data_IF_228151978233
#
_entry.id   IF_228151978233
#
_cell.length_a   1.000
_cell.length_b   1.000
_cell.length_c   1.000
_cell.angle_alpha   90.00
_cell.angle_beta   90.00
_cell.angle_gamma   90.00
#
_symmetry.space_group_name_H-M   'P 1'
#
loop_
_entity.id
_entity.type
_entity.pdbx_description
1 polymer ?
#
# COMPACT_ATOMS: atom_id res chain seq x y z
N UNK A 1 -8.00 -0.50 12.82
CA UNK A 1 -7.38 -1.22 12.58
C UNK A 1 -6.82 -1.05 11.15
N UNK A 2 -5.60 -1.36 11.15
CA UNK A 2 -4.59 -1.44 9.76
C UNK A 2 -4.01 -2.06 9.47
N UNK A 3 -3.85 -2.56 8.32
CA UNK A 3 -2.82 -3.57 7.81
C UNK A 3 -2.33 -3.21 6.18
N UNK A 4 -0.92 -3.58 6.42
CA UNK A 4 0.24 -3.09 5.74
C UNK A 4 0.88 -4.17 5.03
N UNK A 5 0.80 -4.27 3.46
CA UNK A 5 1.62 -4.76 2.92
C UNK A 5 2.44 -4.49 1.83
N UNK A 6 3.96 -5.23 2.18
CA UNK A 6 4.96 -5.09 1.69
C UNK A 6 5.83 -6.07 1.37
N UNK A 7 6.15 -6.75 0.40
CA UNK A 7 6.96 -7.76 -0.29
C UNK A 7 8.65 -7.20 0.17
N UNK A 8 8.88 -6.63 -0.05
CA UNK A 8 10.23 -6.06 0.03
C UNK A 8 11.03 -6.33 1.33
N UNK A 9 12.33 -6.38 1.57
CA UNK A 9 13.54 -5.83 2.42
C UNK A 9 13.84 -4.55 2.51
N UNK A 10 14.30 -4.21 3.66
CA UNK A 10 15.16 -2.63 3.53
C UNK A 10 16.08 -2.91 3.23
N UNK A 11 16.41 -1.65 2.44
CA UNK A 11 17.88 -1.37 1.84
C UNK A 11 18.39 -0.34 2.44
N UNK A 12 19.61 0.20 1.82
CA UNK A 12 20.44 1.36 2.68
C UNK A 12 20.21 2.53 1.71
N UNK A 13 19.65 2.35 0.36
CA UNK A 13 18.77 3.22 0.38
C UNK A 13 17.54 4.19 0.12
N UNK A 14 16.93 3.19 0.84
CA UNK A 14 15.79 3.21 1.52
C UNK A 14 15.50 4.66 2.73
N UNK A 15 17.02 4.53 4.05
CA UNK A 15 17.23 5.31 4.60
C UNK A 15 16.79 6.91 4.61
N UNK A 16 16.80 7.17 3.21
CA UNK A 16 17.22 8.64 3.15
C UNK A 16 15.63 9.20 3.06
N UNK A 17 14.62 8.42 2.86
CA UNK A 17 13.32 8.74 2.87
C UNK A 17 11.99 7.86 3.84
N UNK A 18 12.22 6.78 3.70
CA UNK A 18 11.27 6.11 4.78
C UNK A 18 11.84 5.83 6.25
N UNK A 19 11.94 7.40 7.08
CA UNK A 19 11.76 7.33 7.98
C UNK A 19 11.70 6.46 9.38
N UNK A 20 10.66 5.27 9.01
CA UNK A 20 10.33 4.58 10.08
C UNK A 20 11.56 3.20 10.00
N UNK A 21 12.45 3.54 9.32
CA UNK A 21 13.65 2.41 9.11
C UNK A 21 14.88 2.81 9.68
N UNK A 22 15.51 2.16 10.08
CA UNK A 22 16.85 2.63 11.24
C UNK A 22 18.18 1.32 10.06
N UNK A 23 19.22 1.91 10.26
CA UNK A 23 20.41 0.86 9.26
C UNK A 23 20.46 -0.67 9.88
N UNK A 24 20.12 -0.74 11.25
CA UNK A 24 19.65 -2.15 11.74
C UNK A 24 18.79 -3.25 11.24
N UNK A 25 17.64 -1.96 10.67
CA UNK A 25 16.68 -2.60 10.07
C UNK A 25 17.45 -3.64 8.49
N UNK A 26 18.40 -3.26 8.26
CA UNK A 26 18.84 -3.24 6.92
C UNK A 26 18.49 -4.60 6.59
N UNK A 27 17.95 -5.54 5.49
CA UNK A 27 17.64 -6.93 5.46
C UNK A 27 15.98 -7.43 5.87
N UNK A 28 15.62 -6.90 6.79
CA UNK A 28 14.37 -6.89 7.48
C UNK A 28 13.31 -6.65 6.49
N UNK A 29 12.20 -7.22 6.51
CA UNK A 29 10.49 -6.95 5.89
C UNK A 29 10.26 -5.81 6.33
N UNK A 30 9.99 -4.59 5.23
CA UNK A 30 9.32 -3.23 5.40
C UNK A 30 8.53 -3.28 6.54
N UNK A 31 7.49 -4.28 6.05
CA UNK A 31 5.71 -4.48 6.08
C UNK A 31 6.21 -4.65 7.91
N UNK A 32 6.82 -5.42 8.08
CA UNK A 32 6.86 -5.87 10.04
C UNK A 32 7.92 -4.82 10.65
N UNK A 33 8.97 -4.58 10.19
CA UNK A 33 9.34 -2.55 10.87
C UNK A 33 8.97 -2.08 10.76
N UNK A 34 7.70 -1.75 9.51
CA UNK A 34 6.82 -0.34 9.87
C UNK A 34 5.84 -0.61 10.93
N UNK A 35 5.36 -2.08 11.14
CA UNK A 35 4.19 -1.82 12.23
C UNK A 35 4.95 -1.80 13.33
N UNK A 36 6.12 -2.65 13.68
CA UNK A 36 6.91 -2.30 14.87
C UNK A 36 7.01 -1.11 15.16
N UNK A 37 7.65 0.26 14.33
CA UNK A 37 7.69 1.24 14.56
C UNK A 37 6.60 2.22 14.66
N UNK A 38 5.59 1.91 14.23
CA UNK A 38 4.33 2.71 14.05
C UNK A 38 3.69 1.95 15.60
N UNK A 39 3.85 0.93 15.88
CA UNK A 39 2.91 0.76 17.36
C UNK A 39 4.10 1.41 18.63
N UNK A 40 5.35 1.33 18.71
CA UNK A 40 6.21 2.18 19.45
C UNK A 40 6.05 3.74 19.29
N UNK A 41 5.04 3.81 18.41
CA UNK A 41 4.82 5.60 18.69
C UNK A 41 3.53 6.01 18.98
N UNK A 42 2.47 4.73 18.32
CA UNK A 42 1.26 4.60 19.01
C UNK A 42 0.88 3.36 18.77
N UNK A 43 0.57 3.00 20.97
CA UNK A 43 0.65 1.54 21.46
C UNK A 43 -0.44 0.83 21.20
N UNK A 44 -1.67 1.81 21.02
CA UNK A 44 -2.84 1.45 20.62
C UNK A 44 -3.51 0.97 19.22
N UNK A 45 -2.59 1.35 18.33
CA UNK A 45 -2.50 1.15 17.25
C UNK A 45 -2.41 -0.21 16.72
N UNK A 46 -4.25 -0.54 16.22
CA UNK A 46 -3.77 -1.92 16.02
C UNK A 46 -3.56 -2.49 14.72
N UNK A 47 -2.41 -2.41 14.32
CA UNK A 47 -1.42 -2.68 13.29
C UNK A 47 -0.68 -4.20 12.68
N UNK A 48 -1.67 -4.88 11.52
CA UNK A 48 -1.19 -6.21 10.93
C UNK A 48 -0.26 -6.07 10.07
N UNK A 49 0.91 -6.69 9.65
CA UNK A 49 1.97 -7.20 9.26
C UNK A 49 2.10 -8.04 8.59
N UNK A 50 2.32 -7.94 6.60
CA UNK A 50 2.24 -9.41 6.04
C UNK A 50 3.46 -8.43 5.14
N UNK A 51 4.20 -9.80 5.12
CA UNK A 51 5.73 -9.78 3.57
C UNK A 51 4.69 -10.42 2.28
N UNK A 52 4.44 -9.73 1.85
CA UNK A 52 3.52 -10.31 0.87
C UNK A 52 3.66 -9.83 -0.22
N UNK A 53 3.31 -10.11 -1.99
CA UNK A 53 3.01 -9.43 -3.20
C UNK A 53 1.17 -9.33 -2.91
N UNK A 54 0.73 -8.13 -2.76
CA UNK A 54 -0.37 -8.20 -3.49
C UNK A 54 -1.66 -8.44 -4.11
N UNK A 55 -0.20 -8.90 -5.53
CA UNK A 55 -0.84 -10.08 -6.51
C UNK A 55 -1.21 -11.28 -5.94
N UNK A 56 -0.88 -11.85 -4.76
CA UNK A 56 -1.05 -12.82 -4.44
C UNK A 56 -2.57 -13.08 -3.72
N UNK A 57 -3.69 -13.85 -5.00
CA UNK A 57 -4.75 -13.65 -5.61
C UNK A 57 -5.67 -14.39 -4.25
N UNK A 58 -4.85 -16.14 -3.84
CA UNK A 58 -4.84 -16.53 -2.66
C UNK A 58 -5.20 -15.74 -1.55
N UNK A 59 -4.32 -15.28 -1.29
CA UNK A 59 -4.25 -14.56 -0.23
C UNK A 59 -4.94 -12.75 0.33
N UNK A 60 -4.32 -12.20 -1.00
CA UNK A 60 -5.03 -11.04 -1.13
C UNK A 60 -5.96 -10.67 -2.30
N UNK A 61 -6.94 -11.42 -2.33
CA UNK A 61 -8.20 -11.31 -3.67
C UNK A 61 -9.28 -10.36 -2.80
N UNK A 62 -10.56 -9.84 -3.43
CA UNK A 62 -11.09 -9.64 -3.26
C UNK A 62 -11.87 -9.10 -2.15
N UNK A 63 -11.65 -10.77 -1.57
CA UNK A 63 -12.25 -10.86 0.17
C UNK A 63 -11.50 -10.61 1.50
N UNK A 64 -10.19 -10.56 0.28
CA UNK A 64 -9.38 -9.57 1.87
C UNK A 64 -9.70 -8.25 1.85
N UNK A 65 -10.11 -7.52 0.41
CA UNK A 65 -10.25 -5.92 0.07
C UNK A 65 -11.26 -5.71 0.46
N UNK A 66 -12.58 -6.58 0.53
CA UNK A 66 -13.70 -6.50 0.90
C UNK A 66 -13.47 -6.14 2.37
N UNK A 67 -12.76 -6.34 3.32
CA UNK A 67 -12.63 -6.45 4.67
C UNK A 67 -12.33 -4.84 5.36
N UNK A 68 -12.12 -4.16 4.13
CA UNK A 68 -11.66 -2.26 4.86
C UNK A 68 -12.59 -1.51 4.39
N UNK A 69 -12.45 -0.58 5.30
CA UNK A 69 -13.01 0.73 5.00
C UNK A 69 -12.54 1.66 3.84
N UNK A 70 -11.24 1.61 3.75
CA UNK A 70 -10.38 2.28 2.57
C UNK A 70 -9.54 1.65 2.25
N UNK A 71 -8.62 1.48 1.23
CA UNK A 71 -7.60 1.37 0.92
C UNK A 71 -6.70 2.21 0.55
N UNK A 72 -5.64 2.24 0.71
CA UNK A 72 -4.05 3.09 0.47
C UNK A 72 -3.30 2.67 -0.64
N UNK A 73 -2.83 3.29 -1.93
CA UNK A 73 -2.04 2.69 -2.83
C UNK A 73 -0.46 3.28 -2.55
N UNK A 74 0.60 3.36 -1.87
CA UNK A 74 1.86 3.11 -1.92
C UNK A 74 3.20 2.74 -2.59
N UNK A 75 2.29 2.24 -4.08
CA UNK A 75 3.11 1.35 -4.66
C UNK A 75 4.11 1.65 -5.76
N UNK A 76 4.76 1.30 -5.98
CA UNK A 76 5.84 2.39 -7.09
C UNK A 76 5.71 1.77 -8.93
N UNK A 77 4.64 0.66 -9.05
CA UNK A 77 4.79 0.14 -10.63
C UNK A 77 3.41 -0.05 -10.94
N UNK A 78 2.91 0.44 -12.02
CA UNK A 78 1.35 0.34 -12.73
C UNK A 78 0.78 -1.04 -12.66
N UNK A 79 1.68 -1.92 -12.70
CA UNK A 79 0.82 -3.27 -12.48
C UNK A 79 -0.17 -3.51 -11.43
N UNK A 80 0.89 -3.31 -10.36
CA UNK A 80 0.23 -3.65 -8.76
C UNK A 80 -0.71 -2.65 -8.73
N UNK A 81 -0.62 -1.30 -9.24
CA UNK A 81 -1.44 -0.31 -9.24
C UNK A 81 -3.41 -0.57 -9.87
N UNK A 82 -2.73 -0.69 -10.94
CA UNK A 82 -3.56 -1.82 -11.64
C UNK A 82 -4.43 -3.13 -10.79
N UNK A 83 -3.99 -3.89 -10.29
CA UNK A 83 -4.44 -5.10 -10.00
C UNK A 83 -5.25 -4.54 -8.67
N UNK A 84 -5.05 -3.01 -7.28
CA UNK A 84 -5.20 -2.84 -6.62
C UNK A 84 -6.63 -2.49 -6.68
N UNK A 85 -6.53 -1.61 -8.51
CA UNK A 85 -7.89 -1.08 -8.08
C UNK A 85 -8.73 -1.88 -8.62
N UNK A 86 -8.22 -2.68 -9.74
CA UNK A 86 -9.33 -4.17 -9.94
C UNK A 86 -9.94 -4.83 -8.58
N UNK A 87 -9.26 -5.18 -7.65
CA UNK A 87 -9.66 -5.52 -6.51
C UNK A 87 -10.87 -4.73 -6.20
N UNK A 88 -10.37 -3.24 -5.69
CA UNK A 88 -11.41 -1.98 -4.78
C UNK A 88 -12.37 -1.90 -5.71
N UNK A 89 -12.53 -2.36 -7.06
CA UNK A 89 -13.34 -1.37 -7.94
C UNK A 89 -14.23 -2.86 -7.15
N UNK A 90 -13.68 -4.37 -7.76
CA UNK A 90 -14.86 -5.43 -7.51
C UNK A 90 -15.35 -5.45 -6.16
N UNK A 91 -14.89 -4.92 -4.99
CA UNK A 91 -15.51 -5.19 -3.97
C UNK A 91 -15.82 -4.29 -3.52
N UNK A 92 -16.30 -2.60 -4.19
CA UNK A 92 -16.60 -1.34 -3.93
C UNK A 92 -16.00 -0.81 -2.90
N UNK A 93 -14.61 -0.85 -2.80
CA UNK A 93 -14.31 -0.54 -1.82
C UNK A 93 -13.36 0.94 -2.23
N UNK A 94 -13.67 2.70 -1.76
CA UNK A 94 -12.53 3.63 -2.07
C UNK A 94 -10.98 3.54 -1.47
N UNK A 95 -10.63 3.40 -3.01
CA UNK A 95 -9.00 3.50 -3.03
C UNK A 95 -8.70 4.60 -3.40
N UNK A 96 -7.62 5.56 -2.57
CA UNK A 96 -6.54 6.09 -2.74
C UNK A 96 -5.42 6.16 -3.33
N UNK A 97 -5.12 6.71 -4.36
CA UNK A 97 -3.70 6.33 -5.29
C UNK A 97 -2.99 7.36 -5.00
N UNK A 98 -1.78 7.11 -4.23
CA UNK A 98 -0.69 7.90 -3.88
C UNK A 98 0.47 7.74 -5.19
N UNK A 99 1.30 8.59 -5.97
CA UNK A 99 2.66 8.63 -6.47
C UNK A 99 3.37 10.01 -6.34
N UNK A 100 4.70 9.79 -6.38
CA UNK A 100 5.56 10.97 -6.52
C UNK A 100 6.63 10.16 -7.41
N UNK A 101 7.23 11.23 -8.35
CA UNK A 101 8.36 11.30 -8.96
C UNK A 101 8.74 12.83 -9.10
N UNK A 102 10.28 12.58 -8.22
CA UNK A 102 11.34 13.61 -8.10
C UNK A 102 10.41 14.96 -7.12
N UNK A 103 10.41 16.17 -7.85
CA UNK A 103 9.07 16.67 -7.11
C UNK A 103 7.97 17.37 -7.17
N UNK A 104 7.34 16.27 -8.55
CA UNK A 104 6.26 15.87 -8.70
C UNK A 104 5.49 14.89 -8.06
N UNK A 105 4.34 15.38 -7.51
CA UNK A 105 3.11 14.04 -7.13
C UNK A 105 1.84 14.31 -7.28
N UNK A 106 1.01 13.27 -7.31
CA UNK A 106 -0.34 13.07 -7.71
C UNK A 106 -0.94 12.47 -6.36
N UNK A 107 -1.91 12.49 -6.21
CA UNK A 107 -3.39 11.50 -5.58
C UNK A 107 -4.63 11.74 -6.26
N UNK A 108 -5.29 10.26 -6.40
CA UNK A 108 -6.56 10.59 -7.19
C UNK A 108 -7.52 9.56 -5.93
N UNK A 109 -8.62 9.93 -5.81
CA UNK A 109 -9.74 8.92 -5.34
C UNK A 109 -10.32 7.96 -6.52
N UNK A 110 -10.58 7.02 -5.98
CA UNK A 110 -11.35 5.65 -6.82
C UNK A 110 -12.68 5.57 -5.96
N UNK A 111 -13.56 5.33 -6.63
CA UNK A 111 -14.79 5.14 -5.88
C UNK A 111 -15.62 4.82 -6.74
N UNK A 112 -16.31 3.63 -7.05
CA UNK A 112 -17.15 2.62 -8.12
C UNK A 112 -18.31 3.46 -8.33
N UNK A 113 -18.68 3.92 -9.50
CA UNK A 113 -19.81 4.62 -9.99
C UNK A 113 -19.78 5.91 -9.71
N UNK A 114 -19.03 6.68 -9.16
CA UNK A 114 -18.97 8.23 -8.38
C UNK A 114 -17.71 8.85 -9.18
N UNK A 115 -15.89 8.05 -9.39
CA UNK A 115 -15.41 9.08 -10.19
C UNK A 115 -14.69 7.80 -11.04
N UNK A 116 -13.67 7.79 -12.26
CA UNK A 116 -12.76 7.78 -13.09
C UNK A 116 -11.87 6.69 -12.30
N UNK A 117 -12.00 5.33 -12.63
CA UNK A 117 -10.69 4.57 -11.53
C UNK A 117 -9.39 4.25 -12.32
N UNK A 118 -8.86 3.82 -11.79
CA UNK A 118 -7.52 3.90 -12.68
C UNK A 118 -6.78 3.40 -13.97
N UNK A 119 -8.23 2.99 -14.71
CA UNK A 119 -7.69 2.64 -15.78
C UNK A 119 -8.20 3.49 -17.00
N UNK A 120 -9.40 3.86 -16.41
CA UNK A 120 -10.13 4.89 -17.28
C UNK A 120 -9.50 6.32 -17.81
N UNK A 121 -8.66 6.68 -17.32
CA UNK A 121 -7.48 7.52 -17.91
C UNK A 121 -6.11 6.90 -17.99
N UNK A 122 -5.28 6.62 -19.61
CA UNK A 122 -3.88 6.30 -19.57
C UNK A 122 -2.61 7.02 -18.70
N UNK A 123 -1.99 6.19 -18.08
CA UNK A 123 -1.52 6.78 -17.16
C UNK A 123 0.24 6.76 -18.20
N UNK A 124 1.19 8.06 -18.40
CA UNK A 124 1.88 8.16 -19.16
C UNK A 124 3.25 7.21 -18.52
#
# INVERSE_FOLDING_TARGET
>A
DIEIVDLDTIDVSNLNRQFLFRREHVGQAKATVAAAAARAMCPDARIVAHQGNIKQGDTFGPSFVGGFDVVFNALDNIDARRHVNMMCVAAEKPLIDGGTQGYDGQVVTILKGKSACYDCEPKA
#
